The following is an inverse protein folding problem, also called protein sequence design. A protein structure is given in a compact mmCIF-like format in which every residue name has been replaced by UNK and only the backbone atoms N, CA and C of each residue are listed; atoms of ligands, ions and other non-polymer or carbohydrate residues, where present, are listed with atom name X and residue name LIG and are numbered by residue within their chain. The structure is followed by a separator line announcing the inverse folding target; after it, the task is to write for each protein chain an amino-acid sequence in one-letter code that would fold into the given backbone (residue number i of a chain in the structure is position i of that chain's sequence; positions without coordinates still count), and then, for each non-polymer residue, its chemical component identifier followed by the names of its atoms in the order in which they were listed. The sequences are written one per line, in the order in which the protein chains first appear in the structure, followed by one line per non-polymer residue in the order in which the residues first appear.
data_IF_737806382031
#
_entry.id   IF_737806382031
#
_cell.length_a   1.000
_cell.length_b   1.000
_cell.length_c   1.000
_cell.angle_alpha   90.00
_cell.angle_beta   90.00
_cell.angle_gamma   90.00
#
_symmetry.space_group_name_H-M   'P 1'
#
loop_
_entity.id
_entity.type
_entity.pdbx_description
1 polymer ?
#
# COMPACT_ATOMS: atom_id res chain seq x y z
N UNK A 1 32.92 16.95 -12.74
CA UNK A 1 31.58 16.97 -12.39
C UNK A 1 30.27 17.34 -12.21
N UNK A 2 30.01 18.63 -12.59
CA UNK A 2 28.64 19.12 -12.88
C UNK A 2 27.84 17.75 -13.89
N UNK A 3 28.41 17.48 -14.76
CA UNK A 3 27.71 16.18 -15.93
C UNK A 3 27.03 15.06 -14.52
N UNK A 4 27.84 15.02 -13.87
CA UNK A 4 27.34 13.47 -13.19
C UNK A 4 26.32 13.65 -12.28
N UNK A 5 26.00 15.00 -11.40
CA UNK A 5 24.99 15.17 -10.94
C UNK A 5 23.75 15.64 -11.70
N UNK A 6 23.63 15.77 -13.04
CA UNK A 6 22.45 16.19 -14.06
C UNK A 6 21.88 14.51 -14.32
N UNK A 7 23.38 13.91 -14.67
CA UNK A 7 22.83 12.31 -15.11
C UNK A 7 22.14 11.45 -13.84
N UNK A 8 22.67 11.96 -12.42
CA UNK A 8 22.01 11.28 -11.55
C UNK A 8 20.51 11.71 -11.31
N UNK A 9 20.13 13.35 -11.23
CA UNK A 9 18.87 13.67 -11.34
C UNK A 9 17.96 13.26 -12.12
N UNK A 10 18.25 13.25 -13.50
CA UNK A 10 17.55 12.10 -14.80
C UNK A 10 16.99 10.60 -14.41
N UNK A 11 18.14 10.20 -13.71
CA UNK A 11 18.04 8.74 -13.33
C UNK A 11 17.03 8.66 -12.13
N UNK A 12 17.25 9.44 -11.03
CA UNK A 12 16.16 9.41 -9.99
C UNK A 12 14.63 9.68 -10.76
N UNK A 13 14.68 11.14 -11.85
CA UNK A 13 13.21 11.22 -12.10
C UNK A 13 12.83 10.09 -12.95
N UNK A 14 13.12 9.65 -13.23
CA UNK A 14 12.61 7.98 -14.32
C UNK A 14 12.40 7.06 -13.22
N UNK A 15 13.30 6.73 -12.18
CA UNK A 15 12.87 5.95 -11.23
C UNK A 15 11.35 6.05 -10.51
N UNK A 16 11.58 7.40 -10.00
CA UNK A 16 10.16 7.74 -9.01
C UNK A 16 9.14 7.89 -9.79
N UNK A 17 9.19 8.46 -11.61
CA UNK A 17 7.87 8.31 -12.42
C UNK A 17 7.21 6.78 -12.70
N UNK A 18 8.44 5.78 -12.98
CA UNK A 18 8.13 4.15 -12.78
C UNK A 18 7.69 3.84 -11.28
N UNK A 19 7.85 4.07 -10.52
CA UNK A 19 7.10 3.95 -9.00
C UNK A 19 6.07 4.21 -8.65
N UNK A 20 5.77 5.69 -9.14
CA UNK A 20 4.43 6.66 -8.98
C UNK A 20 3.74 5.71 -9.96
N UNK A 21 3.87 5.56 -11.35
CA UNK A 21 3.16 4.64 -12.02
C UNK A 21 2.55 3.80 -11.67
N UNK A 22 3.70 2.71 -10.95
CA UNK A 22 3.33 1.20 -10.82
C UNK A 22 2.07 1.47 -9.87
N UNK A 23 1.62 2.54 -8.60
CA UNK A 23 0.61 2.95 -7.70
C UNK A 23 -0.66 3.12 -8.84
N UNK A 24 -0.22 3.89 -9.61
CA UNK A 24 -1.49 4.45 -10.52
C UNK A 24 -1.96 3.48 -11.00
N UNK A 25 -1.41 2.25 -11.75
CA UNK A 25 -1.88 1.09 -12.75
C UNK A 25 -2.93 0.57 -12.26
N UNK A 26 -2.65 0.15 -10.91
CA UNK A 26 -3.76 -0.63 -9.84
C UNK A 26 -4.94 -0.12 -9.80
N UNK A 27 -4.72 1.74 -10.11
CA UNK A 27 -6.24 2.48 -9.69
C UNK A 27 -6.92 2.81 -11.56
N UNK A 28 -6.20 2.90 -12.10
CA UNK A 28 -7.05 2.44 -13.46
C UNK A 28 -7.60 1.27 -13.91
N UNK A 29 -7.04 0.31 -14.02
CA UNK A 29 -7.17 -0.78 -14.04
C UNK A 29 -8.77 -0.82 -13.40
N UNK A 30 -9.01 -0.48 -11.87
CA UNK A 30 -9.93 -0.90 -11.22
C UNK A 30 -11.26 -0.26 -11.20
N UNK A 31 -10.83 1.25 -12.59
CA UNK A 31 -12.11 1.97 -12.71
C UNK A 31 -12.79 3.30 -11.71
N UNK A 32 -11.95 2.50 -10.69
CA UNK A 32 -12.43 4.03 -9.65
C UNK A 32 -11.50 4.95 -9.13
N UNK A 33 -10.66 5.45 -10.20
CA UNK A 33 -9.82 6.43 -10.20
C UNK A 33 -10.33 7.24 -10.75
N UNK A 34 -10.30 8.67 -10.19
CA UNK A 34 -10.74 10.18 -10.50
C UNK A 34 -8.60 10.42 -10.54
N UNK A 35 -7.94 10.10 -10.81
CA UNK A 35 -6.55 10.64 -10.91
C UNK A 35 -6.22 9.00 -11.11
N UNK A 36 -5.69 8.58 -12.48
CA UNK A 36 -4.99 7.67 -13.33
C UNK A 36 -3.49 8.24 -13.15
N UNK A 37 -2.66 6.51 -13.83
CA UNK A 37 -1.18 6.43 -14.31
C UNK A 37 -0.37 7.95 -14.23
N UNK A 38 -1.13 8.25 -15.37
CA UNK A 38 0.10 9.88 -15.35
C UNK A 38 -0.06 10.63 -14.45
N UNK A 39 -1.09 10.77 -13.58
CA UNK A 39 -0.84 11.70 -12.26
C UNK A 39 -0.30 11.49 -10.80
N UNK A 40 -0.13 9.98 -11.19
CA UNK A 40 0.64 9.09 -9.85
C UNK A 40 2.23 9.43 -10.15
N UNK A 41 2.37 9.51 -11.51
CA UNK A 41 3.66 9.52 -12.00
C UNK A 41 4.13 10.74 -11.91
N UNK A 42 3.68 12.04 -12.84
CA UNK A 42 3.58 13.43 -11.83
C UNK A 42 4.08 13.91 -10.67
N UNK A 43 3.30 12.85 -9.59
CA UNK A 43 3.35 13.39 -8.42
C UNK A 43 4.32 12.66 -7.67
N UNK A 44 4.97 11.71 -8.09
CA UNK A 44 6.18 11.11 -7.84
C UNK A 44 7.30 12.37 -8.21
N UNK A 45 7.23 12.48 -9.62
CA UNK A 45 8.34 13.16 -9.90
C UNK A 45 8.40 14.54 -8.90
N UNK A 46 7.08 15.07 -9.01
CA UNK A 46 6.84 16.79 -8.01
C UNK A 46 7.63 15.99 -6.69
N UNK A 47 7.64 14.78 -6.19
CA UNK A 47 8.05 14.58 -4.95
C UNK A 47 9.70 14.49 -5.17
N UNK A 48 10.23 14.41 -6.05
CA UNK A 48 11.95 14.41 -6.57
C UNK A 48 12.28 15.58 -6.59
N UNK A 49 11.56 16.47 -7.47
CA UNK A 49 11.85 18.23 -8.02
C UNK A 49 11.63 18.75 -6.32
N UNK A 50 11.06 18.34 -5.78
CA UNK A 50 10.97 19.21 -4.05
C UNK A 50 12.08 18.72 -3.44
N UNK A 51 12.73 17.40 -3.12
CA UNK A 51 13.95 17.50 -2.46
C UNK A 51 14.99 18.72 -3.38
N UNK A 52 14.68 18.35 -4.26
CA UNK A 52 16.03 18.96 -5.52
C UNK A 52 16.04 20.42 -5.26
N UNK A 53 14.63 21.27 -5.05
CA UNK A 53 14.70 22.55 -4.83
C UNK A 53 14.65 22.57 -3.72
N UNK A 54 14.57 21.87 -2.49
CA UNK A 54 14.97 22.26 -1.02
C UNK A 54 16.89 22.11 -0.80
N UNK A 55 17.24 21.38 -1.62
CA UNK A 55 18.79 21.00 -1.29
C UNK A 55 19.27 22.75 -1.88
N UNK A 56 18.36 23.27 -2.55
CA UNK A 56 19.39 24.30 -3.29
C UNK A 56 19.00 26.13 -2.03
N UNK A 57 17.59 25.44 -1.55
CA UNK A 57 17.16 26.81 -1.36
C UNK A 57 17.07 26.76 0.33
N UNK A 58 16.51 25.63 0.70
CA UNK A 58 16.06 25.21 2.45
C UNK A 58 15.27 24.34 2.56
N UNK A 59 15.53 24.14 3.70
CA UNK A 59 14.81 22.56 4.38
C UNK A 59 12.98 22.92 4.29
N UNK A 60 12.94 24.16 4.67
CA UNK A 60 11.12 24.80 4.48
C UNK A 60 10.70 24.23 3.37
N UNK A 61 11.42 24.81 2.41
CA UNK A 61 10.45 24.83 1.24
C UNK A 61 9.78 22.98 0.95
N UNK A 62 10.55 22.07 1.65
CA UNK A 62 10.09 20.49 1.47
C UNK A 62 8.82 20.68 2.82
N UNK A 63 8.57 21.26 3.62
CA UNK A 63 7.07 21.59 4.29
C UNK A 63 6.20 22.19 3.82
N UNK A 64 6.79 23.57 3.08
CA UNK A 64 5.74 24.30 2.12
C UNK A 64 4.83 23.04 0.42
N UNK A 65 5.90 22.04 -0.19
CA UNK A 65 5.98 21.04 -0.98
C UNK A 65 4.43 20.27 -0.40
N UNK A 66 4.90 19.54 0.98
CA UNK A 66 4.15 19.09 1.40
C UNK A 66 2.75 19.59 1.83
N UNK A 67 2.78 20.53 2.44
CA UNK A 67 1.11 21.20 2.76
C UNK A 67 0.49 21.31 1.80
N UNK A 68 1.11 21.91 0.23
CA UNK A 68 0.76 21.72 -1.12
C UNK A 68 -0.18 19.86 -1.51
N UNK A 69 0.46 19.47 -1.67
CA UNK A 69 0.06 17.94 -1.96
C UNK A 69 -1.41 17.71 -0.88
N UNK A 70 -1.03 17.77 0.37
CA UNK A 70 -2.36 17.74 0.76
C UNK A 70 -3.25 18.22 1.51
N UNK A 71 -3.53 19.70 0.10
CA UNK A 71 -4.24 20.36 -0.02
C UNK A 71 -4.82 19.22 -1.33
N UNK A 72 -4.18 19.25 -2.23
CA UNK A 72 -4.42 18.97 -3.85
C UNK A 72 -5.14 17.46 -3.67
N UNK A 73 -4.69 16.84 -2.42
CA UNK A 73 -5.16 15.50 -2.29
C UNK A 73 -6.47 15.38 -1.52
N UNK A 74 -7.01 16.72 -0.34
CA UNK A 74 -8.05 16.79 0.02
C UNK A 74 -8.84 17.07 -1.44
N UNK A 75 -8.63 17.67 -2.21
CA UNK A 75 -9.43 18.52 -2.98
C UNK A 75 -9.79 17.16 -3.97
N UNK A 76 -8.84 15.98 -4.60
CA UNK A 76 -9.04 15.15 -5.06
C UNK A 76 -10.18 14.08 -4.44
N UNK A 77 -9.80 14.01 -3.28
CA UNK A 77 -10.96 13.16 -2.44
C UNK A 77 -12.32 13.99 -2.22
N UNK A 78 -12.65 15.63 -2.27
CA UNK A 78 -14.09 15.80 -2.31
C UNK A 78 -14.40 15.62 -4.07
N UNK A 79 -13.48 15.78 -5.37
CA UNK A 79 -14.10 15.79 -6.12
C UNK A 79 -14.63 14.20 -6.30
N UNK A 80 -14.25 13.18 -5.88
CA UNK A 80 -14.14 11.82 -6.03
C UNK A 80 -15.46 11.24 -5.53
N UNK A 81 -15.56 12.06 -4.13
CA UNK A 81 -17.11 11.69 -3.34
C UNK A 81 -17.99 12.35 -4.52
N UNK A 82 -18.26 13.77 -4.57
CA UNK A 82 -19.28 14.18 -6.05
C UNK A 82 -19.94 13.33 -6.81
N UNK A 83 -18.48 13.05 -7.70
CA UNK A 83 -18.51 12.19 -8.93
C UNK A 83 -19.18 10.78 -8.72
N UNK A 84 -19.29 9.66 -7.88
CA UNK A 84 -19.17 8.70 -7.22
C UNK A 84 -20.16 8.36 -5.80
N UNK A 85 -20.09 9.20 -5.21
CA UNK A 85 -20.43 9.01 -3.94
C UNK A 85 -20.04 8.31 -2.88
N UNK A 86 -18.58 8.19 -3.12
CA UNK A 86 -17.56 7.02 -2.11
C UNK A 86 -16.73 8.09 -1.52
N UNK A 87 -16.49 8.44 -0.24
CA UNK A 87 -15.43 8.76 0.57
C UNK A 87 -13.93 9.26 -0.06
N UNK A 88 -13.89 8.13 -0.93
CA UNK A 88 -12.38 8.32 -1.82
C UNK A 88 -11.23 7.77 -0.80
N UNK A 89 -11.20 7.69 0.24
CA UNK A 89 -10.28 8.13 1.29
C UNK A 89 -8.79 7.42 0.74
N UNK A 90 -8.70 5.99 0.35
CA UNK A 90 -7.76 5.24 -0.30
C UNK A 90 -6.80 5.99 -1.84
N UNK A 91 -8.36 7.15 -2.05
CA UNK A 91 -7.07 7.72 -3.53
C UNK A 91 -6.32 8.72 -2.55
N UNK A 92 -6.61 9.46 -1.85
CA UNK A 92 -5.81 10.25 -1.14
C UNK A 92 -4.93 9.96 -0.53
N UNK A 93 -4.80 8.80 -0.04
CA UNK A 93 -4.14 8.45 0.71
C UNK A 93 -3.09 7.73 -0.06
N UNK A 94 -3.23 6.99 -1.16
CA UNK A 94 -2.44 6.79 -2.37
C UNK A 94 -1.70 8.07 -2.81
N UNK A 95 -2.43 9.02 -3.29
CA UNK A 95 -1.66 9.89 -3.81
C UNK A 95 -0.91 10.98 -2.54
N UNK A 96 -0.94 10.86 -1.86
CA UNK A 96 0.04 11.21 -0.62
C UNK A 96 1.05 10.36 -0.37
N UNK A 97 1.18 8.83 -1.13
CA UNK A 97 1.91 7.89 -0.38
C UNK A 97 2.74 8.01 -2.15
N UNK A 98 2.48 8.30 -2.82
CA UNK A 98 3.20 8.83 -4.19
C UNK A 98 3.88 9.81 -4.01
N UNK A 99 3.89 11.00 -3.63
CA UNK A 99 4.39 12.05 -3.22
C UNK A 99 5.67 11.52 -2.32
N UNK A 100 5.40 11.05 -1.05
CA UNK A 100 6.45 10.23 -0.15
C UNK A 100 7.39 9.24 -0.78
N UNK A 101 7.20 8.82 -1.87
CA UNK A 101 7.81 7.59 -2.60
C UNK A 101 8.70 8.44 -3.23
N UNK A 102 8.29 9.71 -4.11
CA UNK A 102 9.16 10.54 -5.10
C UNK A 102 10.06 11.17 -3.63
N UNK A 103 10.01 11.65 -2.92
CA UNK A 103 11.13 12.31 -2.03
C UNK A 103 11.72 11.12 -1.44
N UNK A 104 11.56 9.86 -1.54
CA UNK A 104 12.69 8.98 -0.62
C UNK A 104 13.87 8.51 -2.00
N UNK A 105 13.07 8.82 -3.07
CA UNK A 105 14.06 8.58 -4.12
C UNK A 105 14.70 9.49 -4.91
N UNK A 106 14.05 10.88 -4.71
CA UNK A 106 14.71 12.40 -4.27
C UNK A 106 16.33 12.41 -3.42
N UNK A 107 16.10 11.84 -2.31
CA UNK A 107 17.24 11.67 -1.35
C UNK A 107 18.29 11.06 -1.34
N UNK A 108 18.44 10.46 -2.53
CA UNK A 108 19.12 9.65 -3.31
C UNK A 108 18.90 8.02 -2.36
N UNK A 109 17.77 7.57 -1.87
CA UNK A 109 17.28 6.06 -1.78
C UNK A 109 16.28 5.28 -2.81
N UNK A 110 16.51 5.00 -4.15
CA UNK A 110 15.86 4.64 -5.53
C UNK A 110 15.42 3.57 -4.95
N UNK A 111 15.95 2.20 -4.23
CA UNK A 111 15.85 1.09 -3.62
C UNK A 111 14.88 0.86 -2.93
N UNK A 112 14.92 2.21 -1.85
CA UNK A 112 13.42 1.53 -0.78
C UNK A 112 12.60 2.63 -1.65
N UNK A 113 12.55 3.24 -2.28
CA UNK A 113 10.98 3.94 -3.11
C UNK A 113 10.96 3.22 -4.00
N UNK A 114 11.23 2.19 -4.37
CA UNK A 114 10.92 1.52 -5.36
C UNK A 114 10.38 0.01 -4.69
N UNK A 115 10.62 -0.19 -3.55
CA UNK A 115 9.94 -1.06 -2.21
C UNK A 115 8.88 -0.71 -2.24
N UNK A 116 8.62 0.49 -1.40
CA UNK A 116 8.20 1.22 -0.86
C UNK A 116 6.53 1.26 -1.67
N UNK A 117 6.65 1.51 -3.26
CA UNK A 117 6.14 1.79 -3.81
C UNK A 117 5.16 0.55 -4.27
N UNK A 118 6.05 -0.62 -4.47
CA UNK A 118 5.64 -2.28 -4.65
C UNK A 118 4.50 -2.49 -3.29
N UNK A 119 4.81 -2.38 -2.36
CA UNK A 119 4.43 -2.66 -0.94
C UNK A 119 3.45 -1.84 -0.87
N UNK A 120 3.21 -0.67 -1.35
CA UNK A 120 1.91 0.38 -1.69
C UNK A 120 0.73 -0.02 -2.16
N UNK A 121 1.40 -0.69 -3.66
CA UNK A 121 0.43 -1.17 -4.33
C UNK A 121 0.10 -2.74 -4.01
N UNK A 122 0.72 -3.27 -3.81
CA UNK A 122 0.14 -4.56 -2.78
C UNK A 122 -0.75 -5.03 -2.04
N UNK A 123 -0.67 -3.84 -1.19
CA UNK A 123 -1.66 -3.49 0.21
C UNK A 123 -2.74 -2.69 -0.19
N UNK A 124 -2.92 -2.21 -1.36
CA UNK A 124 -4.00 -1.06 -1.83
C UNK A 124 -4.65 -2.14 -2.99
N UNK A 125 -4.19 -2.90 -3.94
CA UNK A 125 -4.71 -3.91 -4.71
C UNK A 125 -5.09 -5.16 -3.31
N UNK A 126 -4.68 -5.44 -2.50
CA UNK A 126 -5.31 -6.68 -1.64
C UNK A 126 -6.71 -6.16 -0.55
N UNK A 127 -6.57 -5.18 -0.28
CA UNK A 127 -7.95 -4.23 0.42
C UNK A 127 -9.19 -4.11 -1.11
N UNK A 128 -8.84 -4.13 -2.17
CA UNK A 128 -10.23 -4.36 -3.69
C UNK A 128 -10.28 -5.47 -3.07
N UNK A 129 -9.28 -6.75 -3.04
CA UNK A 129 -9.66 -8.41 -3.30
C UNK A 129 -10.59 -8.50 -2.32
N UNK A 130 -10.72 -8.17 -0.88
CA UNK A 130 -11.87 -8.32 -0.06
C UNK A 130 -13.34 -8.33 -0.32
N UNK A 131 -13.48 -6.93 -1.09
CA UNK A 131 -14.62 -6.04 -1.56
C UNK A 131 -15.90 -7.03 -2.75
N UNK A 132 -14.61 -6.92 -3.99
CA UNK A 132 -15.57 -7.96 -5.01
C UNK A 132 -15.51 -9.32 -5.26
N UNK A 133 -14.69 -10.20 -4.40
CA UNK A 133 -14.70 -11.58 -4.25
C UNK A 133 -15.27 -12.35 -3.41
N UNK A 134 -15.59 -11.65 -2.44
CA UNK A 134 -16.63 -12.24 -1.23
C UNK A 134 -18.13 -12.05 -1.34
N UNK A 135 -18.52 -11.02 -2.15
CA UNK A 135 -20.22 -11.37 -2.66
C UNK A 135 -19.76 -12.09 -3.78
N UNK A 136 -18.92 -12.76 -4.81
CA UNK A 136 -19.10 -13.47 -5.78
C UNK A 136 -18.84 -14.52 -5.13
N UNK A 137 -18.28 -14.91 -4.06
CA UNK A 137 -18.08 -16.38 -3.81
C UNK A 137 -19.48 -16.57 -2.80
N UNK A 138 -20.19 -15.45 -2.25
CA UNK A 138 -21.71 -15.53 -1.82
C UNK A 138 -22.85 -15.82 -2.23
N UNK A 139 -22.73 -15.81 -3.77
CA UNK A 139 -23.96 -15.97 -4.66
C UNK A 139 -24.10 -17.88 -5.04
N UNK A 140 -23.26 -18.34 -5.06
CA UNK A 140 -23.05 -20.09 -5.68
C UNK A 140 -22.65 -20.74 -5.03
N UNK A 141 -23.01 -21.17 -3.75
CA UNK A 141 -22.53 -22.74 -3.10
C UNK A 141 -21.60 -22.59 -2.17
N UNK A 142 -20.84 -22.16 -2.17
CA UNK A 142 -19.38 -21.97 -1.43
C UNK A 142 -19.84 -22.35 -0.12
N UNK A 143 -20.58 -21.08 0.68
CA UNK A 143 -20.86 -21.65 2.16
C UNK A 143 -22.31 -22.72 2.43
N UNK A 144 -22.49 -23.14 1.80
CA UNK A 144 -23.60 -24.48 1.71
C UNK A 144 -22.59 -25.34 1.90
N UNK A 145 -21.94 -25.86 0.87
CA UNK A 145 -20.49 -26.50 1.00
C UNK A 145 -19.64 -26.97 2.47
N UNK A 146 -19.28 -25.68 3.03
CA UNK A 146 -18.41 -25.14 3.94
C UNK A 146 -19.68 -25.42 5.37
N UNK A 147 -20.59 -25.33 5.48
CA UNK A 147 -21.72 -26.15 6.12
C UNK A 147 -21.58 -27.40 6.38
N UNK A 148 -22.00 -28.28 5.16
CA UNK A 148 -22.46 -29.50 5.44
C UNK A 148 -20.71 -30.31 6.08
N UNK A 149 -19.73 -29.63 5.34
CA UNK A 149 -18.68 -30.64 6.07
C UNK A 149 -18.22 -29.90 7.56
N UNK A 150 -18.77 -29.04 8.25
CA UNK A 150 -18.50 -29.11 9.74
C UNK A 150 -16.94 -28.51 9.79
N UNK A 151 -16.26 -28.36 9.11
CA UNK A 151 -14.72 -28.03 8.90
C UNK A 151 -14.64 -26.35 9.41
N UNK A 152 -15.66 -25.60 9.98
CA UNK A 152 -15.17 -24.15 10.18
C UNK A 152 -15.32 -23.86 11.59
N UNK A 153 -15.28 -24.80 12.62
CA UNK A 153 -15.31 -24.65 13.99
C UNK A 153 -13.25 -24.95 13.80
N UNK A 154 -12.67 -25.84 12.72
CA UNK A 154 -11.56 -25.96 13.36
C UNK A 154 -10.24 -24.79 12.79
N UNK A 155 -10.61 -23.94 11.68
CA UNK A 155 -10.21 -22.70 10.92
C UNK A 155 -9.67 -21.55 12.31
N UNK A 156 -11.23 -21.37 12.47
CA UNK A 156 -11.13 -20.14 13.99
C UNK A 156 -10.36 -20.60 14.67
N UNK A 157 -10.04 -21.93 15.19
CA UNK A 157 -9.58 -22.06 16.52
C UNK A 157 -7.86 -22.43 16.57
N UNK A 158 -7.47 -22.16 15.00
CA UNK A 158 -5.96 -22.33 14.79
C UNK A 158 -4.92 -21.50 15.22
N UNK A 159 -5.17 -19.75 15.77
CA UNK A 159 -4.01 -19.00 15.88
C UNK A 159 -4.33 -19.36 17.72
N UNK A 160 -4.93 -19.37 18.18
CA UNK A 160 -5.28 -19.48 19.73
C UNK A 160 -4.92 -20.93 20.34
N UNK A 161 -4.88 -21.90 19.54
CA UNK A 161 -4.28 -23.15 20.02
C UNK A 161 -3.20 -23.83 20.10
N UNK A 162 -1.91 -22.88 19.22
CA UNK A 162 -0.41 -22.74 18.65
C UNK A 162 0.18 -22.15 20.09
N UNK A 163 -0.74 -21.72 20.56
CA UNK A 163 0.05 -20.40 21.96
C UNK A 163 -0.07 -21.45 23.27
N UNK A 164 -1.17 -22.18 23.54
CA UNK A 164 -1.34 -23.04 24.75
C UNK A 164 -0.87 -24.41 24.40
N UNK A 165 -0.14 -24.79 23.68
CA UNK A 165 0.10 -26.34 24.01
C UNK A 165 2.08 -26.16 23.64
N UNK A 166 2.30 -25.02 24.32
CA UNK A 166 3.73 -24.87 24.49
C UNK A 166 4.17 -25.14 26.30
N UNK A 167 2.57 -24.90 27.20
CA UNK A 167 3.01 -24.74 28.39
C UNK A 167 2.51 -26.27 29.07
N UNK A 168 2.17 -27.00 28.33
CA UNK A 168 1.66 -28.14 29.29
C UNK A 168 2.29 -29.73 28.87
N UNK A 169 3.78 -29.18 27.88
CA UNK A 169 4.25 -30.58 27.81
C UNK A 169 5.59 -30.64 28.63
N UNK A 170 5.41 -29.81 29.97
CA UNK A 170 6.88 -29.97 30.93
C UNK A 170 5.91 -30.71 31.64
N UNK A 171 4.77 -31.33 32.18
CA UNK A 171 4.33 -31.29 33.29
C UNK A 171 3.71 -32.82 33.40
N UNK A 172 3.88 -33.77 32.08
CA UNK A 172 3.07 -35.46 32.24
C UNK A 172 4.55 -36.05 32.14
N UNK A 173 5.85 -35.96 32.20
CA UNK A 173 7.19 -36.67 32.15
C UNK A 173 6.93 -37.94 33.22
N UNK A 174 5.95 -37.82 34.31
CA UNK A 174 5.93 -38.69 35.55
C UNK A 174 4.92 -39.55 35.80
N UNK A 175 4.10 -39.78 35.16
CA UNK A 175 3.11 -40.99 35.60
C UNK A 175 2.99 -41.93 34.22
N UNK A 176 2.99 -42.93 34.15
CA UNK A 176 2.36 -44.19 33.57
C UNK A 176 2.91 -44.81 32.68
N UNK A 177 4.35 -45.21 33.26
CA UNK A 177 4.96 -46.87 33.22
C UNK A 177 3.83 -47.60 34.15
N UNK A 178 2.68 -47.61 33.65
CA UNK A 178 2.15 -48.54 34.05
C UNK A 178 0.35 -49.05 33.40
N UNK A 179 0.30 -50.29 33.25
CA UNK A 179 -0.78 -51.14 32.85
C UNK A 179 -1.66 -50.81 32.22
N UNK A 180 -1.63 -51.34 30.88
CA UNK A 180 -2.56 -52.72 30.40
C UNK A 180 -2.20 -53.20 29.38
#
# INVERSE_FOLDING_TARGET
MVYESHILFIKLVIIAAFAGGLLGVEREMMHKAVAGTRTFMLTSILGVLSVYIASQTSQIFLSITLVGIFLIAILIGIIKNFMNDDIGITTVSAFIMAFMIGIIIGLGRPIEGVAMSIIATAILTTAILTTDILPRLNTVGFYATLISEGRVTALLMAPAKAFALSESYIDTSHSISMCF
#
